data_IF_920260413659
#
_entry.id   IF_920260413659
#
_cell.length_a   1.000
_cell.length_b   1.000
_cell.length_c   1.000
_cell.angle_alpha   90.00
_cell.angle_beta   90.00
_cell.angle_gamma   90.00
#
_symmetry.space_group_name_H-M   'P 1'
#
loop_
_entity.id
_entity.type
_entity.pdbx_description
1 polymer ?
#
# COMPACT_ATOMS: atom_id res chain seq x y z
N UNK A 1 8.77 1.76 -14.60
CA UNK A 1 8.30 2.43 -13.36
C UNK A 1 7.06 2.36 -13.15
N UNK A 2 5.56 2.62 -13.99
CA UNK A 2 4.46 2.34 -13.42
C UNK A 2 4.37 1.36 -13.31
N UNK A 3 4.86 0.35 -14.27
CA UNK A 3 4.21 -1.46 -13.96
C UNK A 3 4.96 -2.05 -12.70
N UNK A 4 6.05 -1.72 -11.98
CA UNK A 4 6.27 -1.98 -10.78
C UNK A 4 5.42 -1.18 -9.91
N UNK A 5 5.04 -0.17 -9.89
CA UNK A 5 4.29 0.70 -8.78
C UNK A 5 2.81 -0.43 -8.88
N UNK A 6 2.46 -0.75 -9.95
CA UNK A 6 1.13 -1.45 -10.19
C UNK A 6 1.29 -2.56 -9.58
N UNK A 7 2.38 -3.81 -10.07
CA UNK A 7 2.75 -4.71 -9.16
C UNK A 7 2.57 -4.45 -7.55
N UNK A 8 3.55 -3.77 -6.75
CA UNK A 8 3.87 -3.45 -5.92
C UNK A 8 2.67 -3.24 -5.01
N UNK A 9 1.57 -2.39 -5.75
CA UNK A 9 0.30 -2.41 -4.93
C UNK A 9 -0.72 -3.45 -5.14
N UNK A 10 -0.67 -4.13 -6.45
CA UNK A 10 -1.46 -5.25 -6.79
C UNK A 10 -1.38 -6.05 -5.76
N UNK A 11 0.30 -6.39 -5.26
CA UNK A 11 0.69 -7.91 -4.24
C UNK A 11 0.82 -7.03 -2.93
N UNK A 12 0.04 -5.54 -2.86
CA UNK A 12 -0.43 -5.20 -1.46
C UNK A 12 -1.93 -5.54 -1.25
N UNK A 13 -2.63 -4.85 -2.33
CA UNK A 13 -4.10 -5.66 -2.29
C UNK A 13 -4.64 -7.14 -2.14
N UNK A 14 -3.37 -7.79 -2.86
CA UNK A 14 -3.92 -9.31 -2.88
C UNK A 14 -3.49 -9.97 -1.80
N UNK A 15 -2.46 -9.48 -1.16
CA UNK A 15 -2.42 -9.85 0.28
C UNK A 15 -3.13 -9.42 1.47
N UNK A 16 -3.96 -7.78 1.60
CA UNK A 16 -5.28 -7.74 1.88
C UNK A 16 -6.10 -8.77 2.16
N UNK A 17 -6.61 -9.04 0.64
CA UNK A 17 -8.01 -9.14 0.30
C UNK A 17 -8.08 -10.75 1.09
N UNK A 18 -6.36 -11.55 1.19
CA UNK A 18 -6.40 -12.56 1.30
C UNK A 18 -5.60 -13.19 3.26
N UNK A 19 -6.14 -11.58 4.07
CA UNK A 19 -5.39 -11.18 5.44
C UNK A 19 -3.81 -12.44 5.61
N UNK A 20 -3.28 -11.98 4.65
CA UNK A 20 -1.87 -12.22 4.71
C UNK A 20 -0.97 -11.16 5.28
N UNK A 21 -1.45 -10.87 6.67
CA UNK A 21 -0.67 -9.28 6.86
C UNK A 21 1.00 -9.62 7.51
N UNK A 22 1.48 -10.75 7.20
CA UNK A 22 2.99 -10.52 7.08
C UNK A 22 3.78 -10.58 5.88
N UNK A 23 2.84 -11.61 4.90
CA UNK A 23 2.77 -10.61 3.36
C UNK A 23 2.52 -9.55 2.40
N UNK A 24 1.55 -8.66 3.52
CA UNK A 24 1.28 -7.28 3.25
C UNK A 24 2.25 -6.37 3.68
N UNK A 25 2.55 -7.11 5.00
CA UNK A 25 3.95 -5.99 5.16
C UNK A 25 4.92 -6.11 4.69
N UNK A 26 5.25 -7.05 3.50
CA UNK A 26 6.73 -7.01 2.67
C UNK A 26 5.77 -6.17 2.19
N UNK A 27 5.08 -5.67 1.30
CA UNK A 27 5.05 -4.80 0.22
C UNK A 27 4.93 -3.47 0.80
N UNK A 28 4.95 -3.06 1.68
CA UNK A 28 4.67 -1.44 2.47
C UNK A 28 6.28 -0.68 1.87
N UNK A 29 6.06 0.56 2.62
CA UNK A 29 7.67 1.58 2.29
C UNK A 29 8.15 0.52 3.45
N UNK A 30 9.69 1.21 3.50
CA UNK A 30 10.78 0.52 4.58
C UNK A 30 10.84 1.65 5.48
N UNK A 31 10.47 3.17 5.49
CA UNK A 31 10.12 3.76 6.69
C UNK A 31 9.15 3.25 7.23
N UNK A 32 8.11 2.59 7.18
CA UNK A 32 7.14 2.26 7.84
C UNK A 32 7.44 0.61 8.28
N UNK A 33 7.89 0.19 7.81
CA UNK A 33 8.60 -1.21 8.26
C UNK A 33 9.44 -1.11 9.02
N UNK A 34 10.16 -0.25 8.76
CA UNK A 34 11.38 -0.07 10.17
C UNK A 34 10.75 0.16 11.42
N UNK A 35 9.90 1.39 11.51
CA UNK A 35 9.14 2.18 12.53
C UNK A 35 8.75 0.81 13.42
N UNK A 36 7.98 -0.40 12.96
CA UNK A 36 7.40 -1.31 13.38
C UNK A 36 7.62 -2.89 13.77
N UNK A 37 8.90 -2.95 13.15
CA UNK A 37 9.69 -3.98 12.55
C UNK A 37 8.85 -5.35 13.07
N UNK A 38 8.83 -5.33 14.78
CA UNK A 38 8.25 -6.58 15.46
C UNK A 38 6.72 -6.61 14.90
N UNK A 39 5.85 -5.78 14.90
CA UNK A 39 4.32 -5.35 14.71
C UNK A 39 4.00 -5.22 14.12
N UNK A 40 4.32 -5.35 12.69
CA UNK A 40 4.22 -4.82 11.39
C UNK A 40 2.72 -5.37 11.00
N UNK A 41 2.80 -6.87 10.98
CA UNK A 41 1.44 -7.73 10.65
C UNK A 41 0.73 -7.66 11.55
N UNK A 42 0.30 -7.61 12.81
CA UNK A 42 -0.50 -6.78 13.72
C UNK A 42 -0.98 -5.85 13.54
N UNK A 43 -0.29 -4.95 13.54
CA UNK A 43 -1.00 -3.25 13.09
C UNK A 43 -1.54 -2.90 11.78
N UNK A 44 -1.07 -4.24 10.88
CA UNK A 44 -2.23 -3.75 9.77
C UNK A 44 -3.52 -5.01 10.01
N UNK A 45 -3.45 -5.51 10.64
CA UNK A 45 -4.68 -6.68 11.18
C UNK A 45 -5.97 -6.01 11.27
N UNK A 46 -4.74 -4.91 13.02
CA UNK A 46 -5.81 -4.18 13.68
C UNK A 46 -6.65 -3.04 12.44
N UNK A 47 -5.80 -2.40 11.25
CA UNK A 47 -6.40 -1.21 10.45
C UNK A 47 -6.86 -2.10 9.11
N UNK A 48 -6.91 -3.30 8.84
CA UNK A 48 -7.65 -3.42 7.73
C UNK A 48 -8.39 -4.90 7.94
N UNK A 49 -8.15 -5.35 8.92
CA UNK A 49 -8.66 -6.65 9.16
C UNK A 49 -10.32 -7.10 9.37
N UNK A 50 -10.80 -5.64 9.62
CA UNK A 50 -12.19 -5.98 9.58
C UNK A 50 -13.16 -5.31 8.23
N UNK A 51 -11.90 -5.50 7.00
CA UNK A 51 -12.36 -4.85 6.26
C UNK A 51 -11.99 -5.85 5.14
N UNK A 52 -13.28 -6.40 4.57
CA UNK A 52 -13.25 -7.51 3.20
C UNK A 52 -13.22 -7.52 1.96
N UNK A 53 -12.20 -6.97 1.94
CA UNK A 53 -11.82 -6.17 0.60
C UNK A 53 -12.32 -7.59 -0.60
N UNK A 54 -12.70 -7.65 -1.22
CA UNK A 54 -13.46 -8.43 -1.88
C UNK A 54 -12.78 -7.60 -4.00
N UNK A 55 -12.85 -6.55 -4.36
CA UNK A 55 -12.72 -6.52 -5.51
C UNK A 55 -12.00 -5.21 -5.56
N UNK A 56 -10.75 -4.59 -6.21
CA UNK A 56 -10.18 -3.69 -6.64
C UNK A 56 -9.97 -2.87 -8.04
N UNK A 57 -9.96 -1.95 -8.09
CA UNK A 57 -9.61 -1.21 -9.61
C UNK A 57 -8.50 -0.28 -9.28
N UNK A 58 -7.68 0.31 -10.14
CA UNK A 58 -6.64 1.07 -10.17
C UNK A 58 -6.34 2.37 -11.54
N UNK A 59 -7.57 3.25 -11.19
CA UNK A 59 -7.78 3.89 -11.91
C UNK A 59 -6.98 5.08 -12.46
N UNK A 60 -5.54 5.14 -11.60
CA UNK A 60 -4.53 6.40 -11.61
C UNK A 60 -3.81 6.50 -10.79
N UNK A 61 -2.48 6.90 -11.87
CA UNK A 61 -1.17 7.18 -10.95
C UNK A 61 -0.53 8.31 -11.40
N UNK A 62 -0.87 8.97 -10.21
CA UNK A 62 -0.20 10.54 -10.55
C UNK A 62 1.04 10.44 -9.68
N UNK A 63 2.06 11.64 -10.36
CA UNK A 63 3.33 12.01 -10.25
C UNK A 63 3.64 12.74 -9.47
N UNK A 64 3.80 12.67 -8.24
CA UNK A 64 4.17 13.26 -7.12
C UNK A 64 5.73 13.94 -6.81
N UNK A 65 6.55 13.28 -7.41
CA UNK A 65 8.23 13.62 -7.35
C UNK A 65 8.85 12.43 -7.71
N UNK A 66 10.24 12.27 -7.95
CA UNK A 66 11.02 11.22 -8.67
C UNK A 66 10.58 10.05 -8.11
N UNK A 67 10.85 10.01 -6.72
CA UNK A 67 10.73 8.71 -5.20
C UNK A 67 9.42 8.42 -4.90
N UNK A 68 8.18 9.27 -5.61
CA UNK A 68 6.79 8.98 -4.89
C UNK A 68 5.64 9.35 -6.29
N UNK A 69 4.57 8.74 -5.90
CA UNK A 69 3.65 8.30 -6.65
C UNK A 69 2.30 8.12 -5.83
N UNK A 70 1.31 8.81 -6.04
CA UNK A 70 -0.29 8.73 -5.84
C UNK A 70 -0.41 7.24 -6.41
N UNK A 71 -1.27 6.66 -6.21
CA UNK A 71 -2.18 5.87 -6.71
C UNK A 71 -3.39 6.18 -6.20
N UNK A 72 -4.72 6.36 -6.66
CA UNK A 72 -6.24 6.41 -6.96
C UNK A 72 -6.79 4.60 -6.93
N UNK A 73 -7.61 3.81 -6.33
CA UNK A 73 -8.21 3.11 -6.64
C UNK A 73 -9.39 2.71 -5.68
N UNK A 74 -10.26 2.63 -6.69
CA UNK A 74 -11.41 2.01 -6.33
C UNK A 74 -11.28 0.83 -5.21
N UNK A 75 -12.13 0.33 -4.63
CA UNK A 75 -11.98 -0.51 -3.83
C UNK A 75 -13.85 -1.23 -3.23
N UNK A 76 -13.71 -2.58 -3.54
CA UNK A 76 -15.19 -2.81 -3.08
C UNK A 76 -15.19 -3.82 -1.88
N UNK A 77 -15.78 -3.70 -0.61
CA UNK A 77 -16.06 -4.50 0.30
C UNK A 77 -17.22 -5.57 -0.03
N UNK A 78 -18.54 -5.42 -0.75
CA UNK A 78 -19.51 -6.26 -0.92
C UNK A 78 -20.83 -4.82 -0.57
N UNK A 79 -20.17 -3.64 -0.11
CA UNK A 79 -21.12 -3.17 0.40
C UNK A 79 -21.71 -1.63 -1.30
N UNK A 80 -20.81 -1.82 -2.31
CA UNK A 80 -20.30 -0.64 -2.99
C UNK A 80 -19.22 -0.10 -3.16
N UNK A 81 -18.75 0.56 -4.16
CA UNK A 81 -17.32 0.96 -4.16
C UNK A 81 -16.81 1.95 -3.72
N UNK A 82 -15.79 2.11 -2.65
CA UNK A 82 -15.32 3.19 -2.12
C UNK A 82 -13.51 3.44 -3.39
N UNK A 83 -13.78 4.84 -2.59
CA UNK A 83 -12.05 5.59 -3.16
C UNK A 83 -11.08 5.69 -2.13
N UNK A 84 -10.22 4.97 -2.20
CA UNK A 84 -8.76 4.93 -1.59
C UNK A 84 -7.96 5.76 -2.44
N UNK A 85 -6.41 6.62 -1.68
CA UNK A 85 -5.20 7.19 -2.35
C UNK A 85 -4.06 6.40 -1.66
N UNK A 86 -3.19 5.58 -2.15
CA UNK A 86 -2.27 4.85 -1.71
C UNK A 86 -0.84 5.56 -2.00
N UNK A 87 -0.38 6.33 -1.27
CA UNK A 87 0.85 6.43 -1.32
C UNK A 87 2.07 5.97 -1.39
N UNK A 88 2.87 5.41 -2.59
CA UNK A 88 4.16 4.36 -3.03
C UNK A 88 5.66 5.54 -2.92
N UNK A 89 5.90 4.99 -1.85
CA UNK A 89 7.80 5.48 -1.91
C UNK A 89 8.45 4.75 -2.11
N UNK A 90 9.37 5.26 -2.66
CA UNK A 90 10.95 4.68 -2.91
C UNK A 90 11.88 4.82 -2.42
N UNK A 91 12.06 3.73 -1.71
CA UNK A 91 13.66 3.90 -0.70
C UNK A 91 14.50 2.96 -0.22
N UNK A 92 15.72 3.32 -0.46
CA UNK A 92 17.02 2.72 -0.14
C UNK A 92 17.04 2.52 1.22
N UNK A 93 16.10 3.01 2.45
CA UNK A 93 16.41 2.89 3.46
C UNK A 93 15.00 3.80 4.63
N UNK A 94 14.97 3.33 6.14
CA UNK A 94 13.93 4.14 6.15
C UNK A 94 14.28 5.19 6.18
N UNK A 95 13.62 6.70 6.19
CA UNK A 95 13.72 7.79 5.66
C UNK A 95 14.56 8.35 4.84
N UNK A 96 15.23 7.36 3.78
CA UNK A 96 15.91 7.68 2.63
C UNK A 96 14.91 7.71 1.29
N UNK A 97 14.37 8.40 0.59
CA UNK A 97 13.70 8.53 -0.35
C UNK A 97 14.67 8.47 -1.53
N UNK A 98 14.80 7.52 -2.09
CA UNK A 98 15.81 7.76 -3.60
C UNK A 98 15.22 6.95 -4.75
N UNK A 99 15.08 7.33 -5.98
CA UNK A 99 15.24 6.28 -7.36
C UNK A 99 15.76 5.17 -7.48
N UNK A 100 16.88 4.69 -6.64
CA UNK A 100 17.52 3.67 -6.98
C UNK A 100 17.35 2.67 -5.40
N UNK A 101 15.99 3.32 -4.99
CA UNK A 101 15.43 2.04 -3.70
C UNK A 101 14.59 1.22 -4.48
N UNK A 102 13.84 0.60 -3.26
CA UNK A 102 12.59 -0.44 -3.62
C UNK A 102 11.59 0.82 -3.05
N UNK A 103 10.30 0.12 -4.13
CA UNK A 103 9.04 0.99 -4.07
C UNK A 103 8.32 0.11 -3.03
N UNK A 104 7.75 0.62 -1.66
CA UNK A 104 6.58 0.31 -0.64
C UNK A 104 5.30 1.09 -1.10
N UNK A 105 4.22 0.54 -0.37
CA UNK A 105 2.78 0.67 0.07
C UNK A 105 2.98 1.72 1.25
N UNK A 106 2.68 3.09 1.28
CA UNK A 106 2.30 3.62 2.97
C UNK A 106 0.96 3.38 2.95
N UNK A 107 0.95 2.31 4.43
CA UNK A 107 -0.43 1.53 4.83
C UNK A 107 -1.25 2.48 5.15
N UNK A 108 -0.90 3.60 6.01
CA UNK A 108 -1.38 4.67 6.68
C UNK A 108 -1.98 5.47 5.33
N UNK A 109 -1.75 5.87 4.37
CA UNK A 109 -2.59 6.77 3.53
C UNK A 109 -3.69 5.99 2.48
N UNK A 110 -3.54 4.66 2.99
CA UNK A 110 -4.87 3.65 2.20
C UNK A 110 -6.08 3.58 3.22
N UNK A 111 -5.53 4.08 4.75
CA UNK A 111 -6.96 4.09 5.67
C UNK A 111 -8.04 5.01 5.69
N UNK A 112 -7.87 6.17 4.46
CA UNK A 112 -9.02 7.17 4.41
C UNK A 112 -9.43 6.58 3.27
N UNK A 113 -11.05 6.50 3.15
CA UNK A 113 -11.94 6.59 2.35
C UNK A 113 -12.90 7.58 2.05
N UNK A 114 -12.79 7.92 0.93
CA UNK A 114 -14.11 8.95 -0.13
C UNK A 114 -14.96 8.27 -0.79
#
# INVERSE_FOLDING_TARGET
>A
MNKEIKRIVGRFLTAWKKKDWVKMAKYTQSTWRGAFHKNNARRLENWFGFKNLEKWEMIKIEFVGDACRDVFINIDYGEGIKKIRARIICETGPYKPDIKGNWGVNPISCLKER
#
